data_IF_752340667663
#
_entry.id   IF_752340667663
#
_cell.length_a   1.000
_cell.length_b   1.000
_cell.length_c   1.000
_cell.angle_alpha   90.00
_cell.angle_beta   90.00
_cell.angle_gamma   90.00
#
_symmetry.space_group_name_H-M   'P 1'
#
loop_
_entity.id
_entity.type
_entity.pdbx_description
1 polymer ?
#
# COMPACT_ATOMS: atom_id res chain seq x y z
N UNK A 1 1.21 -3.33 9.05
CA UNK A 1 1.98 -3.44 10.67
C UNK A 1 2.50 -2.19 11.30
N UNK A 2 2.95 -1.05 10.38
CA UNK A 2 3.60 0.39 11.06
C UNK A 2 2.09 0.98 11.24
N UNK A 3 1.01 0.92 10.44
CA UNK A 3 -0.31 1.71 10.36
C UNK A 3 -1.20 1.55 12.13
N UNK A 4 -0.19 0.38 12.28
CA UNK A 4 -1.06 -0.34 13.75
C UNK A 4 0.06 0.13 15.30
N UNK A 5 0.97 0.47 14.82
CA UNK A 5 2.23 0.83 15.77
C UNK A 5 3.29 -0.23 16.31
N UNK A 6 3.06 -1.02 15.13
CA UNK A 6 4.21 -2.34 15.37
C UNK A 6 5.49 -1.56 14.54
N UNK A 7 6.90 -2.01 14.89
CA UNK A 7 7.59 -1.78 14.48
C UNK A 7 8.49 -3.03 13.14
N UNK A 8 7.73 -3.15 11.85
CA UNK A 8 8.30 -4.29 11.22
C UNK A 8 9.61 -3.86 10.88
N UNK A 9 10.72 -5.01 10.75
CA UNK A 9 11.99 -5.41 10.49
C UNK A 9 12.11 -6.18 9.35
N UNK A 10 12.65 -5.60 8.11
CA UNK A 10 13.62 -6.84 7.55
C UNK A 10 15.12 -6.98 7.65
N UNK A 11 14.92 -8.41 8.03
CA UNK A 11 16.27 -8.83 9.35
C UNK A 11 16.90 -10.36 8.47
N UNK A 12 18.36 -10.50 8.21
CA UNK A 12 18.24 -12.18 8.26
C UNK A 12 17.85 -12.97 9.40
N UNK A 13 17.26 -13.96 9.33
CA UNK A 13 16.31 -14.74 10.53
C UNK A 13 17.26 -16.32 10.50
N UNK A 14 17.97 -15.90 10.25
CA UNK A 14 19.20 -17.19 10.17
C UNK A 14 19.41 -18.43 11.32
N UNK A 15 19.52 -17.11 12.18
CA UNK A 15 20.58 -17.29 13.35
C UNK A 15 19.33 -17.58 14.82
N UNK A 16 18.06 -17.22 14.19
CA UNK A 16 16.73 -16.63 15.18
C UNK A 16 16.05 -18.34 14.99
N UNK A 17 15.69 -18.58 16.66
CA UNK A 17 15.31 -19.95 16.66
C UNK A 17 14.00 -19.85 17.51
N UNK A 18 13.32 -20.64 17.92
CA UNK A 18 11.77 -20.90 18.58
C UNK A 18 12.48 -20.70 19.91
N UNK A 19 12.10 -19.86 20.79
CA UNK A 19 12.24 -19.67 22.30
C UNK A 19 13.70 -19.23 22.42
N UNK A 20 14.45 -18.29 21.47
CA UNK A 20 14.81 -17.27 21.51
C UNK A 20 14.93 -16.44 22.58
N UNK A 21 15.61 -15.85 23.62
CA UNK A 21 15.52 -14.50 23.97
C UNK A 21 16.56 -13.62 23.35
N UNK A 22 16.26 -12.34 22.68
CA UNK A 22 17.52 -11.37 22.17
C UNK A 22 16.80 -10.30 22.41
N UNK A 23 18.14 -9.05 22.26
CA UNK A 23 17.70 -7.77 22.19
C UNK A 23 17.68 -7.05 21.18
N UNK A 24 16.90 -6.55 20.45
CA UNK A 24 17.02 -5.58 19.62
C UNK A 24 17.20 -4.30 19.77
N UNK A 25 18.15 -3.45 19.08
CA UNK A 25 18.50 -2.30 18.99
C UNK A 25 18.14 -1.52 18.21
N UNK A 26 17.09 -0.96 17.95
CA UNK A 26 16.26 -0.17 16.93
C UNK A 26 17.27 1.30 16.37
N UNK A 27 18.10 1.80 17.58
CA UNK A 27 19.08 2.74 16.42
C UNK A 27 20.22 2.54 16.34
N UNK A 28 20.50 1.29 16.63
CA UNK A 28 22.05 0.85 16.35
C UNK A 28 21.98 -0.53 14.96
N UNK A 29 20.60 -0.83 14.88
CA UNK A 29 20.79 -1.70 13.42
C UNK A 29 21.21 -3.20 14.25
N UNK A 30 20.96 -3.71 15.25
CA UNK A 30 21.67 -4.81 15.69
C UNK A 30 20.58 -5.94 16.40
N UNK A 31 20.85 -6.64 16.11
CA UNK A 31 20.14 -7.93 16.52
C UNK A 31 20.98 -8.60 17.64
N UNK A 32 20.77 -8.84 18.91
CA UNK A 32 22.32 -9.88 19.63
C UNK A 32 21.41 -10.84 20.46
N UNK A 33 22.23 -11.82 21.11
CA UNK A 33 21.75 -13.04 22.15
C UNK A 33 21.80 -12.42 23.11
N UNK A 34 20.53 -12.51 23.95
CA UNK A 34 20.46 -11.35 25.50
C UNK A 34 21.36 -12.10 26.27
N UNK A 35 21.32 -13.52 26.13
CA UNK A 35 22.82 -14.02 27.23
C UNK A 35 23.76 -14.21 27.40
N UNK A 36 24.45 -14.22 25.81
CA UNK A 36 25.98 -14.10 25.35
C UNK A 36 26.31 -12.78 25.18
N UNK A 37 25.08 -11.72 24.71
CA UNK A 37 25.56 -10.44 24.25
C UNK A 37 26.25 -10.97 22.35
N UNK A 38 26.20 -11.45 22.10
CA UNK A 38 26.74 -12.57 20.27
C UNK A 38 25.68 -11.56 19.31
N UNK A 39 26.62 -10.77 18.77
CA UNK A 39 26.03 -10.18 17.26
C UNK A 39 25.56 -11.19 16.40
N UNK A 40 23.69 -10.97 16.30
CA UNK A 40 23.47 -12.40 15.84
C UNK A 40 22.95 -11.73 14.34
N UNK A 41 22.67 -10.03 14.11
CA UNK A 41 22.31 -9.83 13.02
C UNK A 41 22.57 -8.39 13.03
N UNK A 42 22.39 -7.89 11.88
CA UNK A 42 22.43 -6.30 11.34
C UNK A 42 21.03 -6.27 10.26
N UNK A 43 20.61 -5.32 10.69
CA UNK A 43 19.79 -4.49 9.96
C UNK A 43 19.69 -3.18 9.61
N UNK A 44 18.84 -2.44 8.53
CA UNK A 44 18.26 -0.82 8.55
C UNK A 44 17.14 -0.75 8.96
N UNK A 45 16.56 -0.01 9.40
CA UNK A 45 15.13 0.56 9.13
C UNK A 45 15.00 1.38 7.79
N UNK A 46 14.02 0.62 7.18
CA UNK A 46 12.94 1.55 5.83
C UNK A 46 13.24 2.96 5.74
N UNK A 47 12.82 3.65 7.10
CA UNK A 47 13.04 4.88 7.18
C UNK A 47 13.28 5.39 8.38
N UNK A 48 13.68 6.34 9.39
CA UNK A 48 13.64 6.47 10.18
C UNK A 48 12.45 7.22 10.49
N UNK A 49 11.39 7.20 10.30
CA UNK A 49 10.24 8.20 10.52
C UNK A 49 9.24 6.86 11.49
N UNK A 50 9.58 6.12 10.98
CA UNK A 50 9.52 4.42 12.26
C UNK A 50 9.19 4.82 13.54
N UNK A 51 10.42 5.18 13.83
CA UNK A 51 10.50 5.19 15.08
C UNK A 51 9.48 6.45 15.79
N UNK A 52 9.02 7.38 15.00
CA UNK A 52 8.45 8.36 15.46
C UNK A 52 6.65 7.69 15.25
N UNK A 53 5.93 6.74 14.65
CA UNK A 53 5.36 5.65 14.01
C UNK A 53 4.86 4.87 15.16
N UNK A 54 6.07 4.30 15.47
CA UNK A 54 5.80 3.18 16.57
C UNK A 54 5.54 4.23 18.38
N UNK A 55 6.08 5.89 18.37
CA UNK A 55 5.91 6.44 19.29
C UNK A 55 4.44 6.73 19.31
N UNK A 56 3.92 7.30 18.06
CA UNK A 56 2.72 7.78 18.34
C UNK A 56 1.64 6.81 18.23
N UNK A 57 2.01 5.19 18.15
CA UNK A 57 0.93 4.21 18.16
C UNK A 57 0.65 3.96 16.96
N UNK A 58 1.60 4.11 15.89
CA UNK A 58 0.74 4.09 14.86
C UNK A 58 1.46 5.00 13.35
N UNK A 59 1.83 4.64 12.23
CA UNK A 59 1.87 5.52 11.22
C UNK A 59 0.41 6.28 10.97
N UNK A 60 -0.65 6.01 11.16
CA UNK A 60 -2.07 6.80 10.92
C UNK A 60 -1.75 8.22 12.10
N UNK A 61 -2.05 7.72 12.92
CA UNK A 61 -2.10 8.96 14.43
C UNK A 61 -0.85 9.55 14.01
N UNK A 62 0.07 9.58 13.57
CA UNK A 62 1.53 9.98 13.08
C UNK A 62 1.29 11.08 12.55
N UNK A 63 0.70 11.02 11.33
CA UNK A 63 0.10 11.63 10.25
C UNK A 63 -1.04 12.94 10.71
N UNK A 64 -1.66 12.19 11.37
CA UNK A 64 -3.21 12.82 11.72
C UNK A 64 -2.40 13.88 12.92
N UNK A 65 -1.98 13.30 13.72
CA UNK A 65 -0.95 14.31 14.97
C UNK A 65 -0.19 15.45 14.35
N UNK A 66 0.79 15.01 13.49
CA UNK A 66 1.59 15.92 12.65
C UNK A 66 1.29 16.90 11.83
N UNK A 67 -0.42 16.55 11.67
CA UNK A 67 -0.71 17.74 10.14
C UNK A 67 -1.75 18.62 11.33
N UNK A 68 -2.24 17.97 12.75
CA UNK A 68 -2.71 19.18 13.49
C UNK A 68 -1.57 20.10 14.03
N UNK A 69 -0.33 19.37 14.29
CA UNK A 69 0.52 20.45 14.66
C UNK A 69 0.51 21.51 13.52
N UNK A 70 1.19 21.13 12.66
CA UNK A 70 1.33 21.80 11.65
C UNK A 70 0.18 23.07 11.25
N UNK A 71 -0.79 22.96 11.25
CA UNK A 71 -1.82 24.04 11.13
C UNK A 71 -1.62 24.83 12.40
N UNK A 72 -1.66 23.96 13.55
CA UNK A 72 -2.18 24.87 14.80
C UNK A 72 -0.71 25.99 15.00
N UNK A 73 0.66 25.63 14.54
CA UNK A 73 1.73 26.65 14.32
C UNK A 73 1.62 27.47 12.98
N UNK A 74 0.92 27.05 11.89
CA UNK A 74 0.63 28.39 11.44
C UNK A 74 -0.11 28.88 11.64
N UNK A 75 -1.38 28.82 11.86
CA UNK A 75 -2.06 29.70 12.61
C UNK A 75 -1.71 30.85 13.87
N UNK A 76 -0.73 30.14 13.97
CA UNK A 76 0.07 30.95 15.65
C UNK A 76 1.23 31.66 15.31
N UNK A 77 1.77 32.03 13.76
CA UNK A 77 2.76 32.51 13.08
C UNK A 77 4.25 32.10 13.59
N UNK A 78 4.29 30.13 14.23
CA UNK A 78 5.42 29.80 14.19
C UNK A 78 6.35 29.48 13.38
N UNK A 79 7.51 29.17 12.82
CA UNK A 79 8.06 28.21 12.07
C UNK A 79 8.19 26.92 12.03
N UNK A 80 8.57 26.48 10.96
CA UNK A 80 7.85 24.73 10.88
C UNK A 80 8.79 24.35 11.91
N UNK A 81 8.05 22.55 12.52
CA UNK A 81 8.76 21.89 13.45
C UNK A 81 9.78 21.40 13.17
N UNK A 82 10.89 21.46 14.47
CA UNK A 82 11.77 20.41 14.61
C UNK A 82 11.29 19.03 15.11
N UNK A 83 10.57 18.89 15.78
CA UNK A 83 10.44 17.34 16.80
C UNK A 83 10.00 16.56 16.24
N UNK A 84 9.88 16.53 14.82
CA UNK A 84 9.33 15.23 14.44
C UNK A 84 10.79 15.12 13.47
N UNK A 85 10.82 13.73 13.15
CA UNK A 85 11.76 13.07 12.13
C UNK A 85 11.43 13.49 10.39
N UNK A 86 12.17 14.03 9.70
CA UNK A 86 11.71 14.29 8.10
C UNK A 86 11.94 13.24 7.69
N UNK A 87 11.02 12.90 6.49
CA UNK A 87 11.44 12.14 5.70
C UNK A 87 13.33 12.57 4.93
N UNK A 88 13.71 11.41 4.61
CA UNK A 88 14.84 11.23 3.80
C UNK A 88 14.40 12.13 2.49
N UNK A 89 15.62 13.16 2.50
CA UNK A 89 16.30 13.78 1.59
C UNK A 89 16.44 12.84 0.27
N UNK A 90 15.71 13.01 -1.21
CA UNK A 90 16.38 12.20 -2.52
C UNK A 90 17.24 12.69 -2.97
N UNK A 91 18.29 12.82 -3.08
CA UNK A 91 19.47 12.30 -3.91
C UNK A 91 19.08 13.33 -5.53
N UNK A 92 19.90 15.21 -5.54
CA UNK A 92 19.24 15.31 -7.07
C UNK A 92 19.48 14.26 -8.11
N UNK A 93 18.49 14.70 -9.15
CA UNK A 93 18.72 13.79 -10.03
C UNK A 93 17.94 14.29 -11.21
N UNK A 94 18.90 14.72 -12.64
CA UNK A 94 18.46 15.20 -14.18
C UNK A 94 17.98 13.88 -14.85
N UNK A 95 17.53 12.73 -14.55
CA UNK A 95 17.11 11.66 -15.12
C UNK A 95 15.68 11.82 -14.87
N UNK A 96 15.11 11.48 -16.20
CA UNK A 96 13.52 11.16 -16.34
C UNK A 96 13.18 10.77 -15.42
N UNK A 97 11.73 10.77 -15.53
CA UNK A 97 10.83 10.05 -14.55
C UNK A 97 9.85 8.65 -15.25
N UNK A 98 9.77 7.60 -14.57
CA UNK A 98 9.04 6.58 -15.07
C UNK A 98 7.41 6.89 -15.46
N UNK A 99 6.88 6.09 -15.59
CA UNK A 99 5.26 6.39 -15.65
C UNK A 99 4.63 5.96 -14.33
N UNK A 100 4.79 5.43 -13.62
CA UNK A 100 4.21 5.15 -12.61
C UNK A 100 5.10 6.74 -11.35
N UNK A 101 6.42 7.14 -11.33
CA UNK A 101 7.04 8.08 -10.98
C UNK A 101 5.79 9.81 -11.12
N UNK A 102 5.52 9.45 -12.25
CA UNK A 102 4.50 10.73 -13.27
C UNK A 102 3.48 10.36 -12.50
N UNK A 103 3.03 9.34 -12.61
CA UNK A 103 1.13 9.15 -11.75
C UNK A 103 1.16 9.93 -10.35
N UNK A 104 2.20 9.00 -9.63
CA UNK A 104 2.09 10.03 -8.19
C UNK A 104 2.69 10.99 -7.93
N UNK A 105 3.64 11.69 -9.21
CA UNK A 105 3.97 13.01 -9.00
C UNK A 105 2.40 14.06 -9.35
N UNK A 106 1.83 13.80 -10.45
CA UNK A 106 0.30 14.32 -10.14
C UNK A 106 -0.26 14.10 -9.34
N UNK A 107 -0.22 13.07 -8.70
CA UNK A 107 -1.08 13.07 -7.65
C UNK A 107 -0.65 13.90 -6.54
N UNK A 108 0.37 14.20 -6.78
CA UNK A 108 0.99 14.71 -5.19
C UNK A 108 1.53 16.80 -5.51
N UNK A 109 0.89 16.99 -6.90
CA UNK A 109 0.95 18.29 -7.89
C UNK A 109 2.69 18.61 -8.29
N UNK A 110 3.44 17.43 -8.49
CA UNK A 110 4.91 17.92 -8.92
C UNK A 110 4.98 17.01 -9.68
N UNK A 111 5.92 17.03 -11.03
CA UNK A 111 6.17 16.38 -11.91
C UNK A 111 6.33 14.77 -11.68
N UNK A 112 6.94 14.15 -10.70
CA UNK A 112 7.32 12.96 -10.59
C UNK A 112 7.81 12.82 -9.13
N UNK A 113 7.56 11.44 -8.26
CA UNK A 113 8.25 11.45 -7.52
C UNK A 113 9.37 10.34 -7.84
N UNK A 114 10.41 10.57 -6.80
CA UNK A 114 11.80 9.82 -6.47
C UNK A 114 11.44 8.13 -5.73
N UNK A 115 12.04 7.70 -6.02
CA UNK A 115 12.25 6.49 -5.41
C UNK A 115 12.52 6.46 -3.74
N UNK A 116 12.06 6.08 -2.59
CA UNK A 116 12.39 6.31 -1.16
C UNK A 116 12.09 7.62 -0.43
N UNK A 117 11.58 8.58 -1.26
CA UNK A 117 10.62 9.62 -1.13
C UNK A 117 9.65 9.60 -0.30
N UNK A 118 9.20 10.39 0.76
CA UNK A 118 7.90 10.38 1.03
C UNK A 118 6.71 10.78 0.18
N UNK A 119 5.36 10.59 0.32
CA UNK A 119 4.84 11.50 -0.52
C UNK A 119 2.98 11.24 0.23
N UNK A 120 2.24 12.25 -0.08
CA UNK A 120 0.67 11.69 0.32
C UNK A 120 -0.09 12.09 -1.27
N UNK A 121 0.03 10.93 -2.46
CA UNK A 121 -0.69 11.05 -3.11
C UNK A 121 -2.16 11.56 -2.80
N UNK A 122 -2.90 12.31 -3.95
CA UNK A 122 -4.37 12.28 -3.96
C UNK A 122 -5.10 11.05 -4.42
N UNK A 123 -5.99 10.30 -3.55
CA UNK A 123 -6.89 8.84 -3.42
C UNK A 123 -8.04 9.36 -4.46
N UNK A 124 -7.87 9.29 -5.97
CA UNK A 124 -8.91 9.48 -6.80
C UNK A 124 -10.31 8.28 -6.67
N UNK A 125 -9.65 7.04 -6.56
CA UNK A 125 -10.69 5.74 -6.25
C UNK A 125 -9.78 5.33 -5.24
N UNK A 126 -11.14 4.55 -4.51
CA UNK A 126 -10.90 4.25 -3.36
C UNK A 126 -12.01 2.59 -3.28
N UNK A 127 -11.37 1.34 -3.33
CA UNK A 127 -12.13 -0.24 -3.49
C UNK A 127 -12.70 -0.77 -2.74
N UNK A 128 -13.31 -1.45 -2.02
CA UNK A 128 -13.94 -1.91 -0.79
C UNK A 128 -14.60 -3.54 -1.48
N UNK A 129 -14.30 -4.32 -0.63
CA UNK A 129 -14.90 -5.65 -0.94
C UNK A 129 -15.87 -6.61 0.53
N UNK A 130 -16.52 -7.55 0.55
CA UNK A 130 -17.88 -7.53 1.40
C UNK A 130 -16.85 -8.72 2.63
N UNK A 131 -15.23 -8.98 2.09
CA UNK A 131 -14.70 -9.51 3.60
C UNK A 131 -14.02 -8.89 4.28
N UNK A 132 -13.42 -7.79 3.43
CA UNK A 132 -12.45 -6.83 4.04
C UNK A 132 -13.60 -5.63 4.52
N UNK A 133 -14.55 -5.47 4.28
CA UNK A 133 -15.70 -4.43 4.05
C UNK A 133 -15.81 -4.52 5.64
N UNK A 134 -16.53 -5.03 6.63
CA UNK A 134 -16.56 -4.75 8.02
C UNK A 134 -15.52 -4.37 8.68
N UNK A 135 -14.51 -5.06 8.43
CA UNK A 135 -13.32 -4.85 8.98
C UNK A 135 -13.11 -2.95 8.53
N UNK A 136 -12.96 -2.72 7.56
CA UNK A 136 -12.53 -1.37 6.95
C UNK A 136 -13.59 0.22 7.57
N UNK A 137 -15.25 -0.66 7.64
CA UNK A 137 -16.46 -0.10 8.26
C UNK A 137 -15.72 0.43 9.42
N UNK A 138 -15.11 -0.86 10.17
CA UNK A 138 -15.28 -0.26 11.99
C UNK A 138 -13.85 0.74 12.28
N UNK A 139 -12.86 0.35 11.20
CA UNK A 139 -11.64 1.56 11.06
C UNK A 139 -12.44 2.92 10.36
N UNK A 140 -13.50 3.34 9.88
CA UNK A 140 -14.23 3.94 9.65
C UNK A 140 -14.84 4.81 10.70
N UNK A 141 -15.14 4.02 11.57
CA UNK A 141 -15.88 4.47 12.63
C UNK A 141 -15.05 5.04 13.02
N UNK A 142 -13.68 4.26 13.88
CA UNK A 142 -12.30 4.62 14.93
C UNK A 142 -11.84 5.76 14.29
N UNK A 143 -11.82 6.60 12.87
CA UNK A 143 -11.15 7.42 12.84
C UNK A 143 -12.61 8.83 12.58
N UNK A 144 -13.63 8.12 13.28
CA UNK A 144 -14.98 9.54 13.29
C UNK A 144 -15.01 9.95 11.52
N UNK A 145 -15.17 9.00 10.77
CA UNK A 145 -15.39 9.23 9.39
C UNK A 145 -16.79 9.03 8.89
N UNK A 146 -17.31 10.54 9.07
CA UNK A 146 -19.04 10.87 8.78
C UNK A 146 -19.31 10.92 7.12
N UNK A 147 -18.18 11.77 6.59
CA UNK A 147 -17.95 11.20 4.65
C UNK A 147 -17.03 11.02 4.21
N UNK A 148 -16.75 10.35 3.43
CA UNK A 148 -15.26 10.38 2.02
C UNK A 148 -14.72 11.76 2.01
N UNK A 149 -13.93 11.75 1.61
CA UNK A 149 -13.19 13.15 1.03
C UNK A 149 -12.30 12.54 -0.49
N UNK A 150 -12.10 10.81 -0.35
CA UNK A 150 -11.83 10.54 -1.58
C UNK A 150 -12.85 10.59 -2.79
N UNK A 151 -12.56 10.70 -4.07
CA UNK A 151 -13.38 11.19 -5.28
C UNK A 151 -14.33 10.43 -5.39
N UNK A 152 -13.95 8.87 -5.06
CA UNK A 152 -14.76 7.27 -5.29
C UNK A 152 -14.55 6.27 -4.53
N UNK A 153 -15.44 6.04 -4.00
CA UNK A 153 -15.60 5.05 -3.06
C UNK A 153 -15.97 3.96 -3.37
N UNK A 154 -16.01 3.04 -3.64
CA UNK A 154 -16.96 1.75 -3.97
C UNK A 154 -16.78 0.53 -3.29
N UNK A 155 -18.24 -0.23 -2.72
CA UNK A 155 -18.05 -1.41 -2.23
C UNK A 155 -18.89 -2.38 -3.03
N UNK A 156 -17.88 -3.09 -2.88
CA UNK A 156 -19.02 -4.59 -3.83
C UNK A 156 -19.45 -5.70 -2.70
N UNK A 157 -20.42 -6.73 -3.28
CA UNK A 157 -20.34 -7.92 -2.54
C UNK A 157 -20.50 -9.15 -3.50
N UNK A 158 -18.92 -9.78 -3.08
CA UNK A 158 -18.49 -10.78 -4.84
C UNK A 158 -18.04 -11.99 -3.77
N UNK A 159 -16.93 -11.82 -2.48
CA UNK A 159 -17.05 -12.72 -1.74
C UNK A 159 -17.60 -14.28 -0.98
N UNK A 160 -18.78 -13.01 -0.75
CA UNK A 160 -19.71 -14.15 0.11
C UNK A 160 -21.22 -14.16 -0.77
N UNK A 161 -21.56 -13.45 -1.40
CA UNK A 161 -22.68 -13.77 -2.20
C UNK A 161 -23.46 -15.13 -2.50
N UNK A 162 -22.53 -15.75 -3.26
CA UNK A 162 -23.06 -17.22 -3.74
C UNK A 162 -23.53 -18.08 -2.64
N UNK A 163 -23.30 -18.55 -1.40
CA UNK A 163 -23.57 -19.31 -0.44
C UNK A 163 -23.45 -18.58 1.08
N UNK A 164 -24.17 -17.22 1.36
CA UNK A 164 -24.11 -16.37 2.43
C UNK A 164 -24.29 -17.06 3.86
N UNK A 165 -23.67 -17.01 5.08
CA UNK A 165 -24.18 -17.21 5.91
C UNK A 165 -24.97 -16.81 6.95
N UNK A 166 -25.66 -16.85 7.88
CA UNK A 166 -26.60 -15.43 8.64
C UNK A 166 -26.06 -14.48 8.90
N UNK A 167 -24.09 -14.14 8.93
CA UNK A 167 -23.65 -13.04 9.38
C UNK A 167 -23.16 -12.59 7.56
N UNK A 168 -23.07 -12.76 6.83
CA UNK A 168 -22.74 -12.42 5.46
C UNK A 168 -23.88 -11.37 5.47
N UNK A 169 -25.30 -12.52 5.51
CA UNK A 169 -26.36 -11.83 5.07
C UNK A 169 -26.66 -10.36 5.98
N UNK A 170 -26.31 -10.25 6.98
CA UNK A 170 -26.54 -9.18 8.15
C UNK A 170 -25.51 -8.44 7.39
N UNK A 171 -23.91 -8.29 6.91
CA UNK A 171 -23.37 -7.27 6.22
C UNK A 171 -24.23 -7.24 4.93
N UNK A 172 -23.98 -8.01 4.04
CA UNK A 172 -25.41 -7.28 2.78
C UNK A 172 -26.53 -6.51 3.37
N UNK A 173 -27.15 -6.22 4.33
CA UNK A 173 -27.97 -5.56 4.52
C UNK A 173 -27.34 -4.20 5.22
N UNK A 174 -26.77 -4.26 5.99
CA UNK A 174 -26.10 -2.87 6.66
C UNK A 174 -24.78 -2.30 5.91
N UNK A 175 -24.10 -3.33 5.28
CA UNK A 175 -23.25 -1.99 4.85
C UNK A 175 -23.31 -1.65 3.75
N UNK A 176 -23.85 -1.90 2.63
CA UNK A 176 -24.70 -0.80 1.66
C UNK A 176 -24.84 0.84 2.26
N UNK A 177 -25.82 0.79 3.23
CA UNK A 177 -25.99 1.68 3.50
C UNK A 177 -25.29 3.35 4.45
N UNK A 178 -24.68 1.99 5.26
CA UNK A 178 -23.06 2.55 5.80
C UNK A 178 -22.06 3.34 4.98
N UNK A 179 -21.79 3.14 3.53
CA UNK A 179 -20.98 3.24 2.22
C UNK A 179 -21.71 4.37 1.64
N UNK A 180 -23.15 4.09 1.74
CA UNK A 180 -24.19 5.29 0.77
C UNK A 180 -23.88 6.47 1.55
N UNK A 181 -24.27 6.63 2.48
CA UNK A 181 -24.87 7.49 3.78
C UNK A 181 -23.21 8.58 3.67
N UNK A 182 -22.17 7.92 3.38
CA UNK A 182 -20.63 8.69 3.35
C UNK A 182 -20.00 9.22 1.90
N UNK A 183 -21.31 9.15 0.90
CA UNK A 183 -20.95 9.85 -0.13
C UNK A 183 -20.39 8.18 -1.53
N UNK A 184 -20.17 6.90 -0.64
CA UNK A 184 -19.76 5.80 -1.60
C UNK A 184 -20.71 5.33 -2.50
N UNK A 185 -20.27 4.60 -3.51
CA UNK A 185 -21.02 3.75 -4.25
C UNK A 185 -21.14 2.61 -3.63
N UNK A 186 -22.54 1.79 -3.86
CA UNK A 186 -22.62 0.17 -3.19
C UNK A 186 -23.19 -0.44 -4.19
N UNK A 187 -22.59 -1.64 -4.85
CA UNK A 187 -22.83 -2.88 -5.36
C UNK A 187 -23.90 -3.75 -4.97
N UNK A 188 -24.55 -4.54 -5.39
CA UNK A 188 -25.62 -5.28 -4.60
C UNK A 188 -24.89 -6.94 -4.61
N UNK A 189 -25.06 -8.29 -3.88
CA UNK A 189 -24.98 -9.23 -3.79
C UNK A 189 -25.17 -9.88 -5.62
N UNK A 190 -24.73 -10.38 -6.02
CA UNK A 190 -25.20 -11.12 -7.43
C UNK A 190 -24.42 -10.25 -8.79
N UNK A 191 -23.67 -9.30 -8.43
CA UNK A 191 -23.55 -7.84 -9.19
C UNK A 191 -21.93 -8.65 -10.07
N UNK A 192 -21.50 -9.46 -9.11
CA UNK A 192 -20.43 -10.12 -9.51
C UNK A 192 -18.69 -9.09 -9.01
N UNK A 193 -17.59 -9.19 -9.45
CA UNK A 193 -16.36 -9.02 -9.18
C UNK A 193 -16.07 -7.81 -9.17
N UNK A 194 -15.48 -7.27 -7.57
CA UNK A 194 -15.17 -5.70 -7.34
C UNK A 194 -14.18 -5.40 -8.32
N UNK A 195 -13.42 -5.86 -8.97
CA UNK A 195 -12.57 -5.70 -10.03
C UNK A 195 -12.77 -5.32 -11.15
N UNK A 196 -13.87 -6.34 -12.09
CA UNK A 196 -15.04 -6.12 -13.05
C UNK A 196 -15.45 -4.52 -13.09
N UNK A 197 -16.08 -4.28 -11.91
CA UNK A 197 -17.10 -2.96 -11.93
C UNK A 197 -15.82 -1.39 -11.23
N UNK A 198 -15.10 -2.06 -10.41
CA UNK A 198 -14.08 -0.80 -10.15
C UNK A 198 -13.57 -0.78 -11.50
N UNK A 199 -12.71 -1.08 -11.85
CA UNK A 199 -12.05 -0.96 -13.32
C UNK A 199 -12.78 -0.14 -14.47
N UNK A 200 -14.49 -0.09 -14.70
CA UNK A 200 -15.27 0.70 -15.51
C UNK A 200 -15.51 2.01 -14.73
N UNK A 201 -14.87 2.17 -13.50
CA UNK A 201 -14.90 3.48 -12.70
C UNK A 201 -13.57 5.02 -12.59
N UNK A 202 -12.73 4.02 -12.97
CA UNK A 202 -11.42 4.88 -13.16
C UNK A 202 -11.35 5.49 -14.04
N UNK A 203 -10.29 6.74 -13.63
CA UNK A 203 -9.48 8.12 -14.24
C UNK A 203 -8.36 7.46 -14.87
N UNK A 204 -7.64 7.88 -16.15
CA UNK A 204 -6.46 7.05 -16.52
C UNK A 204 -5.31 8.45 -15.91
N UNK A 205 -4.50 8.07 -15.87
CA UNK A 205 -3.29 8.68 -15.03
C UNK A 205 -3.79 9.13 -13.55
N UNK A 206 -4.70 8.38 -13.04
CA UNK A 206 -4.78 9.01 -11.08
C UNK A 206 -4.47 7.61 -10.59
N UNK A 207 -3.90 7.91 -9.01
CA UNK A 207 -3.97 6.88 -8.33
C UNK A 207 -4.52 6.50 -7.35
N UNK A 208 -5.42 5.40 -6.68
CA UNK A 208 -6.14 4.98 -5.64
C UNK A 208 -5.51 3.72 -5.01
N UNK A 209 -6.11 3.40 -4.21
CA UNK A 209 -6.22 1.99 -3.49
C UNK A 209 -6.89 1.39 -3.20
N UNK A 210 -7.18 0.07 -2.46
CA UNK A 210 -8.29 -0.93 -2.45
C UNK A 210 -7.76 -1.71 -1.16
N UNK A 211 -8.59 -1.94 -0.30
CA UNK A 211 -8.92 -3.11 0.50
C UNK A 211 -9.34 -4.85 0.10
N UNK A 212 -8.32 -4.65 -1.02
CA UNK A 212 -8.29 -6.05 -1.83
C UNK A 212 -6.87 -6.37 -2.45
N UNK A 213 -6.01 -7.27 -2.57
CA UNK A 213 -4.97 -7.04 -2.68
C UNK A 213 -4.92 -7.35 -4.52
N UNK A 214 -5.33 -7.39 -4.81
CA UNK A 214 -5.97 -7.81 -6.16
C UNK A 214 -6.35 -6.18 -7.13
N UNK A 215 -6.66 -5.25 -6.27
CA UNK A 215 -6.42 -4.06 -6.46
C UNK A 215 -5.26 -3.14 -6.85
N UNK A 216 -5.39 -3.70 -8.77
CA UNK A 216 -4.65 -3.45 -9.64
C UNK A 216 -5.05 -2.92 -11.11
N UNK A 217 -5.18 -1.28 -10.50
CA UNK A 217 -5.64 -0.91 -12.05
C UNK A 217 -5.02 -0.92 -13.54
N UNK A 218 -5.83 -1.35 -14.46
CA UNK A 218 -5.35 -1.49 -15.51
C UNK A 218 -4.95 -0.06 -16.57
N UNK A 219 -5.56 1.15 -15.67
CA UNK A 219 -5.39 2.21 -16.12
C UNK A 219 -4.86 3.33 -15.08
N UNK A 220 -3.78 4.32 -14.93
CA UNK A 220 -3.62 4.80 -13.73
C UNK A 220 -3.12 4.14 -12.56
N UNK A 221 -2.77 4.20 -11.51
CA UNK A 221 -1.57 3.34 -10.43
C UNK A 221 -2.95 3.27 -9.08
N UNK A 222 -2.31 1.73 -8.78
CA UNK A 222 -3.26 1.50 -7.55
C UNK A 222 -2.47 0.64 -6.38
N UNK A 223 -1.71 1.13 -5.49
CA UNK A 223 -1.32 0.58 -4.01
C UNK A 223 -2.52 -0.48 -3.06
N UNK A 224 -2.91 -1.44 -2.83
CA UNK A 224 -3.15 -1.98 -2.04
C UNK A 224 -2.92 -1.84 -0.52
N UNK A 225 -4.17 -1.83 0.31
CA UNK A 225 -3.97 -1.46 1.64
C UNK A 225 -4.93 -2.78 1.94
N UNK A 226 -4.03 -2.66 3.58
CA UNK A 226 -4.88 -3.37 4.77
C UNK A 226 -6.05 -2.12 5.49
N UNK A 227 -7.03 -2.35 5.59
CA UNK A 227 -8.43 -1.96 5.93
C UNK A 227 -8.27 -0.70 7.11
N UNK A 228 -7.05 -0.42 7.66
CA UNK A 228 -7.36 1.02 8.12
C UNK A 228 -6.31 2.05 7.64
N UNK A 229 -5.60 1.68 6.46
CA UNK A 229 -5.47 2.54 5.18
C UNK A 229 -6.12 2.89 4.55
N UNK A 230 -6.78 1.92 4.19
CA UNK A 230 -8.11 1.90 3.03
C UNK A 230 -9.15 2.46 3.95
N UNK A 231 -9.19 3.17 5.13
CA UNK A 231 -10.44 3.63 5.61
C UNK A 231 -10.14 5.04 5.45
N UNK A 232 -8.31 5.28 6.46
CA UNK A 232 -7.62 6.96 6.20
C UNK A 232 -8.02 7.00 4.34
N UNK A 233 -7.68 6.44 3.83
CA UNK A 233 -7.54 6.83 2.44
C UNK A 233 -8.87 7.29 1.97
N UNK A 234 -9.57 6.50 2.58
CA UNK A 234 -11.61 7.07 2.28
C UNK A 234 -11.83 8.18 2.43
N UNK A 235 -11.39 8.49 3.95
CA UNK A 235 -11.60 9.23 4.91
C UNK A 235 -11.52 10.97 4.34
N UNK A 236 -9.74 10.91 4.73
CA UNK A 236 -9.26 11.91 4.27
C UNK A 236 -9.41 12.53 2.71
N UNK A 237 -9.46 11.32 1.60
CA UNK A 237 -8.89 11.49 0.39
C UNK A 237 -7.45 11.32 -0.09
N UNK A 238 -6.59 11.26 0.46
CA UNK A 238 -5.15 11.11 0.33
C UNK A 238 -4.39 9.25 1.14
N UNK A 239 -3.48 9.14 0.62
CA UNK A 239 -2.45 7.98 1.69
C UNK A 239 -1.23 8.66 1.52
N UNK A 240 -0.20 8.14 2.58
CA UNK A 240 0.85 8.17 3.03
C UNK A 240 1.94 6.85 2.26
N UNK A 241 2.62 7.02 1.47
CA UNK A 241 2.98 6.57 0.68
C UNK A 241 5.12 6.67 0.31
N UNK A 242 5.83 5.55 1.13
CA UNK A 242 7.19 5.76 0.90
C UNK A 242 7.12 5.42 -0.61
N UNK A 243 7.53 6.25 -1.55
CA UNK A 243 7.80 5.69 -3.06
C UNK A 243 8.63 4.83 -3.25
N UNK A 244 8.33 3.15 -4.02
CA UNK A 244 8.87 2.14 -4.22
C UNK A 244 9.70 2.15 -5.36
N UNK A 245 11.07 1.71 -5.29
CA UNK A 245 11.35 1.53 -6.85
C UNK A 245 10.76 0.88 -7.80
N UNK A 246 11.39 0.97 -8.76
CA UNK A 246 10.73 0.08 -9.91
C UNK A 246 11.42 -1.12 -10.28
N UNK A 247 10.56 -2.16 -11.19
CA UNK A 247 11.09 -2.92 -12.33
C UNK A 247 10.71 -3.32 -13.29
N UNK A 248 10.98 -2.68 -14.18
CA UNK A 248 10.83 -2.46 -16.15
C UNK A 248 10.88 -4.19 -16.34
N UNK A 249 9.38 -4.53 -17.31
CA UNK A 249 9.47 -5.60 -17.48
C UNK A 249 8.79 -5.41 -19.18
N UNK A 250 9.44 -5.20 -20.24
CA UNK A 250 9.44 -5.19 -21.69
C UNK A 250 9.21 -6.65 -22.20
N UNK A 251 8.24 -6.88 -23.00
CA UNK A 251 7.88 -7.82 -23.79
C UNK A 251 7.96 -7.10 -25.50
N UNK A 252 8.75 -8.14 -26.39
CA UNK A 252 8.99 -7.89 -27.27
C UNK A 252 8.70 -8.98 -28.89
N UNK A 253 8.57 -8.57 -30.23
CA UNK A 253 8.35 -9.76 -30.29
C UNK A 253 6.64 -9.82 -31.25
N UNK A 254 6.14 -11.22 -31.59
CA UNK A 254 4.68 -11.15 -31.73
C UNK A 254 3.87 -12.62 -31.31
N UNK A 255 3.09 -12.95 -30.76
CA UNK A 255 3.06 -13.52 -29.95
C UNK A 255 2.54 -14.82 -30.98
N UNK A 256 2.86 -16.43 -30.82
CA UNK A 256 2.79 -17.38 -31.54
C UNK A 256 1.29 -18.08 -31.64
N UNK A 257 1.22 -18.89 -32.41
CA UNK A 257 -0.74 -19.15 -32.52
C UNK A 257 -0.56 -20.52 -30.87
N UNK A 258 -1.62 -20.18 -30.41
CA UNK A 258 -1.97 -20.52 -29.44
C UNK A 258 -1.88 -20.11 -27.92
N UNK A 259 -0.53 -18.87 -27.91
CA UNK A 259 -0.25 -18.94 -26.82
C UNK A 259 -1.65 -17.28 -26.38
N UNK A 260 -1.24 -17.35 -25.24
CA UNK A 260 -2.26 -16.39 -24.51
C UNK A 260 -1.72 -15.23 -23.79
N UNK A 261 -2.43 -14.32 -23.14
CA UNK A 261 -2.19 -12.98 -22.69
C UNK A 261 -1.95 -14.05 -20.94
N UNK A 262 -2.62 -14.82 -20.36
CA UNK A 262 -2.19 -15.42 -19.66
C UNK A 262 -0.86 -15.75 -19.80
N UNK A 263 -0.25 -16.58 -20.98
CA UNK A 263 0.96 -17.22 -20.84
C UNK A 263 1.92 -16.14 -20.31
N UNK A 264 1.84 -15.10 -21.32
CA UNK A 264 2.53 -13.58 -20.46
C UNK A 264 2.58 -13.76 -19.57
N UNK A 265 1.57 -13.18 -18.65
CA UNK A 265 1.67 -13.44 -17.32
C UNK A 265 3.00 -14.56 -16.62
N UNK A 266 2.47 -15.35 -17.15
CA UNK A 266 2.99 -16.60 -16.24
C UNK A 266 4.70 -16.94 -17.07
N UNK A 267 5.01 -16.26 -18.40
CA UNK A 267 6.89 -15.96 -18.39
C UNK A 267 7.17 -15.13 -17.69
N UNK A 268 6.65 -14.13 -16.90
CA UNK A 268 7.58 -13.16 -15.88
C UNK A 268 8.24 -13.97 -14.95
N UNK A 269 7.44 -14.53 -13.90
CA UNK A 269 8.23 -15.39 -13.31
C UNK A 269 9.01 -16.36 -13.77
N UNK A 270 8.61 -17.25 -14.77
CA UNK A 270 9.37 -18.09 -15.38
C UNK A 270 10.62 -17.26 -15.52
N UNK A 271 10.78 -16.33 -16.34
CA UNK A 271 11.90 -16.00 -16.69
C UNK A 271 12.82 -15.21 -15.85
N UNK A 272 11.90 -14.46 -14.62
CA UNK A 272 13.32 -14.18 -13.38
C UNK A 272 13.44 -15.02 -12.65
N UNK A 273 12.75 -16.61 -13.09
CA UNK A 273 13.70 -17.88 -12.15
C UNK A 273 15.24 -18.33 -13.11
N UNK A 274 14.73 -18.27 -14.47
CA UNK A 274 16.04 -18.30 -15.69
C UNK A 274 17.06 -17.92 -15.08
N UNK A 275 16.60 -16.43 -14.67
CA UNK A 275 17.90 -15.62 -14.72
C UNK A 275 18.17 -15.51 -13.39
N UNK A 276 17.70 -15.84 -11.98
CA UNK A 276 18.44 -16.47 -10.93
C UNK A 276 17.58 -14.77 -10.08
N UNK A 277 16.90 -13.99 -10.20
CA UNK A 277 16.03 -12.90 -9.77
C UNK A 277 14.73 -13.29 -8.73
N UNK A 278 14.67 -14.47 -9.26
CA UNK A 278 13.28 -15.15 -8.42
C UNK A 278 13.76 -16.37 -8.04
N UNK A 279 13.47 -16.88 -6.70
CA UNK A 279 13.58 -18.48 -6.19
C UNK A 279 12.14 -18.83 -5.55
N UNK A 280 12.31 -20.08 -6.14
CA UNK A 280 10.97 -21.07 -5.52
C UNK A 280 11.07 -21.31 -3.99
N UNK A 281 12.17 -21.71 -3.87
CA UNK A 281 12.77 -21.79 -2.11
C UNK A 281 11.95 -20.56 -0.80
N UNK A 282 11.53 -21.26 -0.51
CA UNK A 282 11.36 -20.08 0.95
C UNK A 282 12.47 -19.50 1.81
N UNK A 283 13.19 -20.59 2.17
CA UNK A 283 14.68 -20.27 2.71
C UNK A 283 15.17 -19.12 2.30
N UNK A 284 15.79 -17.70 2.65
CA UNK A 284 16.58 -17.63 2.20
C UNK A 284 15.96 -16.85 0.76
N UNK A 285 14.24 -16.57 -0.02
CA UNK A 285 13.75 -16.20 -1.14
C UNK A 285 14.63 -15.18 -1.92
N UNK A 286 14.71 -15.21 -2.73
CA UNK A 286 14.95 -13.84 -3.93
C UNK A 286 13.63 -13.89 -4.61
N UNK A 287 13.21 -12.22 -4.43
CA UNK A 287 12.30 -12.10 -5.87
C UNK A 287 12.59 -10.85 -5.76
N UNK A 288 12.67 -9.99 -6.95
CA UNK A 288 13.35 -8.69 -7.56
C UNK A 288 12.20 -8.12 -7.20
N UNK A 289 10.70 -9.02 -7.81
CA UNK A 289 9.73 -7.54 -7.84
C UNK A 289 9.01 -7.57 -5.82
N UNK A 290 9.69 -8.24 -5.14
CA UNK A 290 8.92 -7.72 -3.52
C UNK A 290 9.29 -6.47 -3.03
N UNK A 291 8.31 -5.66 -2.97
CA UNK A 291 8.45 -4.32 -2.40
C UNK A 291 8.36 -3.15 -3.46
N UNK A 292 8.07 -3.46 -4.70
CA UNK A 292 8.77 -2.30 -6.11
C UNK A 292 7.67 -2.48 -6.51
N UNK A 293 7.60 -1.40 -7.52
CA UNK A 293 6.07 -1.12 -8.52
C UNK A 293 6.64 -1.85 -9.84
N UNK A 294 5.90 -2.91 -10.14
CA UNK A 294 6.30 -3.24 -11.83
C UNK A 294 5.51 -2.78 -12.76
N UNK A 295 6.03 -2.40 -13.59
CA UNK A 295 6.25 -1.75 -14.83
C UNK A 295 6.10 -2.26 -15.87
N UNK A 296 5.11 -2.48 -16.92
CA UNK A 296 5.37 -3.49 -18.04
C UNK A 296 4.97 -2.62 -19.44
N UNK A 297 5.36 -2.78 -20.43
CA UNK A 297 6.12 -2.39 -21.83
C UNK A 297 5.84 -3.30 -23.10
N UNK A 298 5.81 -2.77 -24.02
CA UNK A 298 5.39 -3.75 -25.22
C UNK A 298 4.47 -4.47 -25.72
N UNK A 299 3.57 -4.18 -25.39
CA UNK A 299 1.83 -5.05 -25.87
C UNK A 299 1.09 -3.42 -25.60
N UNK A 300 1.27 -2.52 -26.34
CA UNK A 300 0.47 -1.55 -26.80
C UNK A 300 -1.03 -2.21 -27.37
N UNK A 301 -1.95 -1.95 -27.20
CA UNK A 301 -3.21 -2.28 -27.15
C UNK A 301 -3.53 -1.34 -28.73
#
# INVERSE_FOLDING_TARGET
>A
MEDAGALPIEVDVSNLNMGDVIDVYPYKGEVRNHETGELLATFELKTDVLIDEVRAGGRIPLIIGRGLTTKAREALGLPHSDVFRQAKDVAESSRGFSLAQKMVGRACGVKGIRPGAYCEPKMTSVGSQDTTGPMTRDELKDLACLGFSADLVMQSFCHTAAYPKPVDVTTHHTLPDFIMNRGGVSLRPGDGVIHSWLNRMLLPDTVGTGGDSHTRFPIGISFPAGSGLVAFAAATGVMPLDMPESVLVRFKGKMQPGITLRDLVHAIPLYAIKQGLLTVEKKGKKNIFSGRILEIEGLPI
#
